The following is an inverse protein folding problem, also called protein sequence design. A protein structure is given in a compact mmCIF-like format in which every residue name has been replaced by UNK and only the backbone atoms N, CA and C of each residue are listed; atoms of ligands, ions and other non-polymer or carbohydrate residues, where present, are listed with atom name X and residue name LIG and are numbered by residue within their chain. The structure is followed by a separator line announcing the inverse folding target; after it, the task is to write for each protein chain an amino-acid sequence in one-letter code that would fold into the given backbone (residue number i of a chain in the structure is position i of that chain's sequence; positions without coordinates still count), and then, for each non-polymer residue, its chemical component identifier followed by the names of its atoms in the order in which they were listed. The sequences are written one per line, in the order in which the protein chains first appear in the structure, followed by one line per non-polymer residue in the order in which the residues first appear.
data_IF_427045958845
#
_entry.id   IF_427045958845
#
_cell.length_a   1.000
_cell.length_b   1.000
_cell.length_c   1.000
_cell.angle_alpha   90.00
_cell.angle_beta   90.00
_cell.angle_gamma   90.00
#
_symmetry.space_group_name_H-M   'P 1'
#
loop_
_entity.id
_entity.type
_entity.pdbx_description
1 polymer ?
#
# COMPACT_ATOMS: atom_id res chain seq x y z
N UNK A 1 35.33 -33.26 11.81
CA UNK A 1 34.53 -32.31 12.06
C UNK A 1 34.39 -31.23 10.64
N UNK A 2 32.55 -32.22 10.40
CA UNK A 2 31.78 -31.50 9.44
C UNK A 2 31.28 -30.07 9.60
N UNK A 3 31.95 -28.80 9.10
CA UNK A 3 31.11 -27.71 9.15
C UNK A 3 30.04 -27.21 8.89
N UNK A 4 29.09 -27.33 9.35
CA UNK A 4 27.57 -27.52 8.81
C UNK A 4 27.71 -25.85 8.49
N UNK A 5 27.66 -24.77 7.65
CA UNK A 5 27.49 -23.87 7.35
C UNK A 5 25.80 -23.42 7.36
N UNK A 6 25.43 -22.19 8.00
CA UNK A 6 24.10 -21.68 8.17
C UNK A 6 23.53 -21.11 6.91
N UNK A 7 22.95 -21.91 5.80
CA UNK A 7 22.51 -21.59 4.97
C UNK A 7 22.35 -22.87 3.83
N UNK A 8 21.28 -23.53 4.14
CA UNK A 8 20.41 -24.85 3.07
C UNK A 8 19.26 -24.97 3.28
N UNK A 9 18.72 -24.61 2.09
CA UNK A 9 17.30 -24.35 1.66
C UNK A 9 16.76 -25.75 2.39
N UNK A 10 16.10 -25.55 3.12
CA UNK A 10 15.03 -26.68 4.04
C UNK A 10 14.02 -27.18 2.63
N UNK A 11 13.69 -28.19 1.96
CA UNK A 11 12.01 -28.45 0.94
C UNK A 11 11.35 -28.99 1.98
N UNK A 12 9.99 -28.26 1.96
CA UNK A 12 8.49 -28.92 2.06
C UNK A 12 8.22 -28.50 3.50
N UNK A 13 7.81 -27.46 3.74
CA UNK A 13 6.55 -27.22 4.49
C UNK A 13 5.45 -26.83 3.52
N UNK A 14 4.36 -27.47 3.80
CA UNK A 14 3.05 -27.21 3.03
C UNK A 14 2.92 -25.28 3.16
N UNK A 15 2.84 -25.16 2.04
CA UNK A 15 2.30 -23.60 1.98
C UNK A 15 1.66 -23.28 3.22
N UNK A 16 1.84 -21.72 3.56
CA UNK A 16 1.09 -21.60 4.06
C UNK A 16 -0.75 -21.40 4.35
N UNK A 17 -1.16 -22.31 5.34
CA UNK A 17 -2.78 -22.04 5.37
C UNK A 17 -3.19 -20.53 5.39
N UNK A 18 -4.14 -20.11 3.97
CA UNK A 18 -4.63 -19.05 3.85
C UNK A 18 -5.73 -18.50 5.30
N UNK A 19 -4.34 -18.45 6.04
CA UNK A 19 -5.83 -17.52 7.23
C UNK A 19 -5.80 -15.88 6.57
N UNK A 20 -7.55 -15.89 6.72
CA UNK A 20 -8.06 -14.55 6.51
C UNK A 20 -7.43 -13.20 7.44
N UNK A 21 -6.39 -12.79 6.66
CA UNK A 21 -5.75 -11.58 7.53
C UNK A 21 -6.87 -10.72 8.76
N UNK A 22 -6.43 -11.08 9.79
CA UNK A 22 -6.79 -10.37 10.83
C UNK A 22 -6.76 -9.13 10.50
N UNK A 23 -7.42 -8.29 10.72
CA UNK A 23 -7.32 -6.38 10.75
C UNK A 23 -6.64 -6.38 11.70
N UNK A 24 -4.96 -6.36 11.50
CA UNK A 24 -4.05 -5.41 12.01
C UNK A 24 -4.10 -4.31 11.14
N UNK A 25 -2.90 -2.90 11.71
CA UNK A 25 -2.96 -2.14 11.50
C UNK A 25 -2.35 -2.08 10.03
N UNK A 26 -3.29 -1.35 8.80
CA UNK A 26 -3.43 -1.87 7.83
C UNK A 26 -2.05 -0.89 6.43
N UNK A 27 -1.43 -0.18 7.75
CA UNK A 27 -0.57 0.56 7.03
C UNK A 27 0.88 0.01 7.13
N UNK A 28 0.67 -0.91 7.69
CA UNK A 28 2.08 -2.31 7.52
C UNK A 28 1.76 -3.10 6.62
N UNK A 29 0.76 -3.08 6.13
CA UNK A 29 1.00 -3.89 4.71
C UNK A 29 1.77 -3.09 3.64
N UNK A 30 2.00 -2.23 3.95
CA UNK A 30 2.51 -0.92 3.00
C UNK A 30 4.32 -1.99 3.25
N UNK A 31 4.25 -3.06 2.74
CA UNK A 31 5.59 -3.42 3.17
C UNK A 31 7.05 -2.85 2.67
N UNK A 32 7.89 -2.68 3.00
CA UNK A 32 9.84 -2.48 2.62
C UNK A 32 10.09 -2.75 1.44
N UNK A 33 9.75 -3.88 1.06
CA UNK A 33 10.19 -3.69 -0.43
C UNK A 33 9.67 -3.27 -1.32
N UNK A 34 8.05 -3.30 -1.53
CA UNK A 34 7.28 -2.00 -2.03
C UNK A 34 7.56 -0.44 -1.98
N UNK A 35 7.40 0.06 -1.05
CA UNK A 35 8.52 1.57 -0.80
C UNK A 35 9.92 1.12 -1.54
N UNK A 36 10.58 0.13 -0.97
CA UNK A 36 11.52 0.27 -2.07
C UNK A 36 11.37 0.34 -4.11
N UNK A 37 10.62 -0.45 -4.18
CA UNK A 37 10.20 -0.14 -5.70
C UNK A 37 9.99 0.95 -6.13
N UNK A 38 9.12 1.52 -5.55
CA UNK A 38 8.27 2.69 -5.39
C UNK A 38 9.71 3.69 -5.76
N UNK A 39 10.29 3.93 -4.76
CA UNK A 39 11.67 4.80 -4.60
C UNK A 39 12.34 3.90 -5.82
N UNK A 40 12.58 3.26 -6.39
CA UNK A 40 13.73 2.92 -7.54
C UNK A 40 12.90 3.58 -8.95
N UNK A 41 11.80 3.61 -8.69
CA UNK A 41 10.78 3.92 -9.94
C UNK A 41 11.22 5.46 -10.06
N UNK A 42 11.28 5.90 -8.75
CA UNK A 42 11.60 7.49 -8.71
C UNK A 42 13.49 7.88 -8.75
N UNK A 43 13.99 6.75 -9.09
CA UNK A 43 15.77 6.81 -9.81
C UNK A 43 16.19 6.63 -8.22
N UNK A 44 15.93 6.68 -6.89
CA UNK A 44 16.36 6.75 -5.72
C UNK A 44 17.79 5.75 -5.25
N UNK A 45 19.23 6.01 -5.27
CA UNK A 45 19.95 5.08 -5.52
C UNK A 45 19.99 4.84 -3.97
N UNK A 46 19.22 5.08 -2.72
CA UNK A 46 20.00 4.72 -1.44
C UNK A 46 18.99 5.09 -0.81
N UNK A 47 18.62 4.21 0.21
CA UNK A 47 17.46 4.73 1.47
C UNK A 47 17.61 4.42 2.69
N UNK A 48 17.75 5.60 3.46
CA UNK A 48 17.61 5.07 4.86
C UNK A 48 16.66 4.49 5.57
N UNK A 49 17.07 3.86 6.63
CA UNK A 49 15.97 3.49 7.50
C UNK A 49 14.48 3.76 7.97
N UNK A 50 15.21 4.89 8.48
CA UNK A 50 13.23 5.54 8.92
C UNK A 50 12.40 6.19 7.73
N UNK A 51 13.46 6.02 6.57
CA UNK A 51 12.12 6.55 5.16
C UNK A 51 11.06 5.71 5.16
N UNK A 52 10.95 4.23 5.50
CA UNK A 52 9.71 3.28 5.24
C UNK A 52 8.67 3.42 6.24
N UNK A 53 9.24 4.28 7.14
CA UNK A 53 7.87 4.95 8.30
C UNK A 53 7.35 6.14 7.80
N UNK A 54 7.99 7.09 7.34
CA UNK A 54 8.15 8.36 7.60
C UNK A 54 7.20 8.52 5.69
N UNK A 55 7.55 7.38 4.82
CA UNK A 55 6.54 7.05 3.32
C UNK A 55 5.21 6.48 3.71
N UNK A 56 4.81 5.89 5.14
CA UNK A 56 4.01 5.16 5.38
C UNK A 56 3.24 6.63 6.01
N UNK A 57 2.92 7.21 6.72
CA UNK A 57 2.84 8.17 7.63
C UNK A 57 2.34 9.58 6.23
N UNK A 58 3.17 9.71 5.18
CA UNK A 58 3.07 10.29 3.81
C UNK A 58 1.82 9.45 3.39
N UNK A 59 1.74 8.46 2.84
CA UNK A 59 0.97 7.97 2.03
C UNK A 59 -0.22 7.38 2.61
N UNK A 60 -0.83 7.59 3.89
CA UNK A 60 -2.08 7.92 5.05
C UNK A 60 -2.26 8.86 4.71
N UNK A 61 -1.54 10.30 5.01
CA UNK A 61 -2.04 11.47 4.89
C UNK A 61 -2.37 11.86 3.60
N UNK A 62 -2.09 11.47 2.24
CA UNK A 62 -2.52 11.65 0.89
C UNK A 62 -4.00 11.31 1.00
N UNK A 63 -3.97 9.92 1.49
CA UNK A 63 -5.25 9.10 1.01
C UNK A 63 -6.72 9.66 1.82
N UNK A 64 -5.95 9.94 3.07
CA UNK A 64 -7.31 10.52 4.16
C UNK A 64 -8.04 11.02 3.26
N UNK A 65 -7.65 12.24 2.80
CA UNK A 65 -8.23 13.32 1.82
C UNK A 65 -9.35 12.86 0.90
N UNK A 66 -8.59 12.08 -0.31
CA UNK A 66 -9.09 11.73 -1.63
C UNK A 66 -10.16 10.73 -0.81
N UNK A 67 -10.00 10.38 0.02
CA UNK A 67 -11.17 9.57 0.47
C UNK A 67 -12.70 9.73 1.06
N UNK A 68 -12.07 10.89 1.97
CA UNK A 68 -12.98 11.89 2.81
C UNK A 68 -13.90 11.85 1.37
N UNK A 69 -13.23 12.53 0.29
CA UNK A 69 -14.23 13.35 -0.86
C UNK A 69 -14.62 12.27 -1.55
N UNK A 70 -14.37 11.13 -1.94
CA UNK A 70 -14.76 10.08 -2.65
C UNK A 70 -16.15 9.16 -1.64
N UNK A 71 -16.18 9.21 -0.96
CA UNK A 71 -17.28 8.63 0.54
C UNK A 71 -18.13 10.02 0.15
N UNK A 72 -18.07 11.54 0.49
CA UNK A 72 -19.06 12.34 0.38
C UNK A 72 -19.49 12.31 -0.89
N UNK A 73 -18.96 11.71 -2.19
CA UNK A 73 -19.61 11.42 -3.56
C UNK A 73 -20.49 10.76 -3.52
N UNK A 74 -20.29 9.40 -3.01
CA UNK A 74 -20.67 8.27 -3.13
C UNK A 74 -22.22 8.45 -2.13
N UNK A 75 -22.12 9.07 -0.58
CA UNK A 75 -23.37 9.77 0.19
C UNK A 75 -24.23 10.19 -0.95
N UNK A 76 -23.67 10.89 -1.43
CA UNK A 76 -24.53 12.11 -2.14
C UNK A 76 -25.95 11.29 -3.42
N UNK A 77 -24.91 10.73 -3.87
CA UNK A 77 -25.61 9.64 -4.87
C UNK A 77 -26.25 8.55 -4.34
N UNK A 78 -26.44 8.68 -2.89
CA UNK A 78 -27.51 7.47 -2.15
C UNK A 78 -26.88 6.30 -2.18
N UNK A 79 -25.85 5.98 -2.68
CA UNK A 79 -24.97 4.62 -3.04
C UNK A 79 -24.71 4.28 -1.58
N UNK A 80 -24.32 3.05 -1.27
CA UNK A 80 -23.37 2.02 -0.68
C UNK A 80 -21.87 1.44 -0.34
N UNK A 81 -21.70 2.14 -2.01
CA UNK A 81 -21.00 1.56 -3.06
C UNK A 81 -19.95 2.62 -3.60
N UNK A 82 -18.50 2.63 -3.48
CA UNK A 82 -18.02 3.83 -4.01
C UNK A 82 -17.54 2.75 -5.62
N UNK A 83 -17.75 4.10 -6.43
CA UNK A 83 -17.29 3.38 -7.41
C UNK A 83 -15.87 4.40 -7.69
N UNK A 84 -15.72 3.96 -9.05
CA UNK A 84 -14.52 4.35 -10.18
C UNK A 84 -14.58 6.19 -10.23
N UNK A 85 -15.57 6.50 -10.65
CA UNK A 85 -15.91 7.87 -10.91
C UNK A 85 -16.20 8.72 -10.20
N UNK A 86 -16.07 8.26 -8.40
CA UNK A 86 -16.23 9.08 -7.22
C UNK A 86 -14.87 9.04 -6.83
N UNK A 87 -14.06 8.50 -7.27
CA UNK A 87 -12.60 8.91 -6.66
C UNK A 87 -11.74 9.15 -7.61
N UNK A 88 -12.31 9.02 -9.11
CA UNK A 88 -11.42 10.32 -10.13
C UNK A 88 -11.59 12.02 -10.48
N UNK A 89 -13.17 11.43 -9.64
CA UNK A 89 -13.89 13.08 -8.71
C UNK A 89 -13.35 13.57 -7.97
N UNK A 90 -13.01 12.80 -6.80
CA UNK A 90 -12.07 13.37 -5.58
C UNK A 90 -10.49 13.86 -6.04
N UNK A 91 -9.87 12.88 -6.88
CA UNK A 91 -8.94 12.89 -7.63
C UNK A 91 -8.15 14.18 -8.39
N UNK A 92 -9.43 14.55 -8.81
CA UNK A 92 -9.59 16.01 -10.07
C UNK A 92 -9.58 16.96 -8.83
N UNK A 93 -10.40 17.21 -7.90
CA UNK A 93 -10.76 17.97 -6.34
C UNK A 93 -9.53 17.86 -6.00
N UNK A 94 -8.55 17.07 -5.67
CA UNK A 94 -7.14 17.35 -5.10
C UNK A 94 -6.33 17.76 -5.96
N UNK A 95 -6.56 17.85 -7.38
CA UNK A 95 -5.26 18.22 -7.91
C UNK A 95 -4.36 17.38 -8.79
N UNK A 96 -4.72 16.07 -8.43
CA UNK A 96 -4.68 14.84 -9.11
C UNK A 96 -4.88 14.04 -10.00
N UNK A 97 -5.12 14.78 -11.42
CA UNK A 97 -6.10 14.00 -12.47
C UNK A 97 -5.60 12.69 -12.87
N UNK A 98 -6.90 11.65 -12.72
CA UNK A 98 -6.62 10.51 -13.39
C UNK A 98 -7.19 10.12 -14.42
N UNK A 99 -6.36 9.47 -15.42
CA UNK A 99 -7.14 9.00 -16.97
C UNK A 99 -6.77 7.36 -16.74
N UNK A 100 -8.02 7.12 -17.56
CA UNK A 100 -8.10 5.34 -17.72
C UNK A 100 -9.22 4.28 -17.32
N UNK A 101 -10.10 4.84 -16.22
CA UNK A 101 -10.39 3.91 -14.88
C UNK A 101 -11.98 4.07 -15.69
#
# INVERSE_FOLDING_TARGET
MSGRGKGGKGLGKAGPLRHRKVIRDSIYGITKPAIRRLARRGGVFRLNGMIYEEMRSVLKAFLEPVLRIAITYTEYARRKTVIASDVIQALNWTGYPLYGF
#
